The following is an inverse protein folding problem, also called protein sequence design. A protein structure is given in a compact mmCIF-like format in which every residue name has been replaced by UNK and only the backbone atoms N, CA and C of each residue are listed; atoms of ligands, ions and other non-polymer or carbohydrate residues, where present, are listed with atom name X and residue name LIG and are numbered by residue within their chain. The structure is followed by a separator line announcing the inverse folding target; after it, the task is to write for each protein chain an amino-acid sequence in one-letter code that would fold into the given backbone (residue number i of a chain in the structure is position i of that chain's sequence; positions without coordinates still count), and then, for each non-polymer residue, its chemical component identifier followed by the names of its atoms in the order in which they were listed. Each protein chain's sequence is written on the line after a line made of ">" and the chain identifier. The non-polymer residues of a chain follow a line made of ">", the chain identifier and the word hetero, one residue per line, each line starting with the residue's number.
data_IF_028595517153
#
_entry.id   IF_028595517153
#
_cell.length_a   1.000
_cell.length_b   1.000
_cell.length_c   1.000
_cell.angle_alpha   90.00
_cell.angle_beta   90.00
_cell.angle_gamma   90.00
#
_symmetry.space_group_name_H-M   'P 1'
#
loop_
_entity.id
_entity.type
_entity.pdbx_description
1 polymer ?
#
# COMPACT_ATOMS: atom_id res chain seq x y z
N UNK A 1 -7.59 1.50 15.21
CA UNK A 1 -6.48 0.00 14.72
C UNK A 1 -4.75 0.05 14.15
N UNK A 2 -4.37 -0.48 14.90
CA UNK A 2 -3.03 -0.39 14.28
C UNK A 2 -2.51 -1.12 12.82
N UNK A 3 -1.47 -0.83 12.69
CA UNK A 3 -1.11 -1.09 10.95
C UNK A 3 -1.05 -2.56 10.81
N UNK A 4 -0.32 -3.29 12.28
CA UNK A 4 -0.39 -4.77 11.77
C UNK A 4 -1.66 -5.43 12.27
N UNK A 5 -2.76 -4.71 13.08
CA UNK A 5 -4.46 -4.98 12.93
C UNK A 5 -4.88 -5.05 11.64
N UNK A 6 -4.86 -4.33 10.72
CA UNK A 6 -5.12 -3.78 9.70
C UNK A 6 -4.30 -5.27 8.58
N UNK A 7 -3.40 -5.33 8.69
CA UNK A 7 -2.64 -6.71 8.15
C UNK A 7 -2.94 -7.75 8.33
N UNK A 8 -3.63 -8.24 9.26
CA UNK A 8 -4.05 -9.44 10.44
C UNK A 8 -5.93 -9.29 9.45
N UNK A 9 -6.65 -8.34 9.28
CA UNK A 9 -7.69 -8.52 8.74
C UNK A 9 -7.66 -8.11 7.36
N UNK A 10 -7.02 -7.95 6.78
CA UNK A 10 -6.45 -8.49 4.98
C UNK A 10 -6.05 -9.75 5.27
N UNK A 11 -5.49 -10.37 6.15
CA UNK A 11 -4.78 -11.82 5.81
C UNK A 11 -6.24 -12.71 6.08
N UNK A 12 -6.84 -12.43 7.22
CA UNK A 12 -8.13 -13.36 7.65
C UNK A 12 -9.11 -13.33 6.13
N UNK A 13 -9.24 -11.86 5.73
CA UNK A 13 -10.21 -11.87 4.51
C UNK A 13 -9.41 -12.51 3.26
N UNK A 14 -8.49 -12.63 3.07
CA UNK A 14 -7.73 -13.34 1.45
C UNK A 14 -8.02 -14.65 2.20
N UNK A 15 -8.21 -15.14 3.22
CA UNK A 15 -8.34 -16.75 3.77
C UNK A 15 -9.45 -16.98 2.97
N UNK A 16 -10.48 -16.69 2.98
CA UNK A 16 -11.84 -16.78 2.85
C UNK A 16 -11.98 -17.11 1.36
N UNK A 17 -11.31 -16.03 0.59
CA UNK A 17 -11.72 -16.10 -0.91
C UNK A 17 -10.25 -16.44 -2.01
N UNK A 18 -9.31 -16.79 -1.46
CA UNK A 18 -8.28 -16.92 -2.09
C UNK A 18 -6.65 -16.99 -1.19
N UNK A 19 -6.58 -18.24 -0.46
CA UNK A 19 -5.21 -18.72 0.57
C UNK A 19 -4.12 -18.45 0.03
N UNK A 20 -3.66 -18.32 -1.31
CA UNK A 20 -2.31 -17.80 -2.05
C UNK A 20 -1.95 -16.57 -1.99
N UNK A 21 -2.99 -15.36 -2.59
CA UNK A 21 -3.33 -14.09 -1.67
C UNK A 21 -2.46 -14.02 0.17
N UNK A 22 -3.53 -14.58 0.79
CA UNK A 22 -3.13 -14.47 2.46
C UNK A 22 -1.81 -15.14 2.52
N UNK A 23 -1.43 -15.97 2.22
CA UNK A 23 -0.18 -16.88 2.31
C UNK A 23 1.39 -15.51 1.92
N UNK A 24 1.10 -14.47 1.20
CA UNK A 24 2.13 -13.42 0.54
C UNK A 24 1.45 -12.40 1.54
N UNK A 25 0.75 -11.78 2.08
CA UNK A 25 0.42 -10.80 3.15
C UNK A 25 0.74 -11.56 4.58
N UNK A 26 0.70 -12.74 4.64
CA UNK A 26 1.52 -13.09 6.07
C UNK A 26 3.15 -12.94 5.82
N UNK A 27 3.69 -13.66 4.69
CA UNK A 27 4.62 -13.45 4.70
C UNK A 27 5.18 -11.51 4.68
N UNK A 28 4.63 -10.78 3.65
CA UNK A 28 4.34 -9.44 3.76
C UNK A 28 4.58 -9.09 5.58
N UNK A 29 3.88 -9.43 5.96
CA UNK A 29 3.68 -9.20 7.48
C UNK A 29 5.04 -9.23 8.11
N UNK A 30 5.23 -10.66 7.94
CA UNK A 30 6.69 -10.91 8.24
C UNK A 30 7.99 -10.11 8.27
N UNK A 31 8.35 -9.83 6.94
CA UNK A 31 9.29 -9.12 6.68
C UNK A 31 9.36 -7.95 7.17
N UNK A 32 8.15 -7.26 7.22
CA UNK A 32 7.88 -5.78 8.07
C UNK A 32 8.22 -5.69 9.52
N UNK A 33 8.07 -7.09 10.30
CA UNK A 33 7.91 -7.21 11.79
C UNK A 33 9.81 -7.64 12.10
N UNK A 34 10.32 -8.03 10.55
CA UNK A 34 12.08 -8.32 10.98
C UNK A 34 13.07 -7.78 10.29
N UNK A 35 12.83 -6.07 10.04
CA UNK A 35 13.36 -5.58 8.98
C UNK A 35 15.17 -5.86 9.11
N UNK A 36 15.43 -6.17 10.38
CA UNK A 36 17.23 -6.39 10.09
C UNK A 36 17.98 -7.81 9.43
N UNK A 37 16.28 -8.75 9.29
CA UNK A 37 16.68 -9.46 8.61
C UNK A 37 16.20 -9.97 6.77
N UNK A 38 15.28 -9.13 7.02
CA UNK A 38 15.08 -8.46 5.47
C UNK A 38 14.82 -7.58 5.16
N UNK A 39 16.13 -7.16 4.41
CA UNK A 39 15.91 -5.38 3.56
C UNK A 39 15.32 -5.64 2.53
N UNK A 40 14.88 -4.82 1.91
CA UNK A 40 14.43 -4.15 0.79
C UNK A 40 14.34 -4.86 -0.21
N UNK A 41 15.87 -5.15 -0.77
CA UNK A 41 16.08 -5.99 -1.45
C UNK A 41 15.96 -7.60 -1.88
N UNK A 42 16.00 -7.98 -0.54
CA UNK A 42 15.49 -9.22 -0.51
C UNK A 42 13.86 -9.56 -0.97
N UNK A 43 13.75 -8.54 0.02
CA UNK A 43 11.57 -8.73 0.00
C UNK A 43 11.54 -8.83 -1.48
N UNK A 44 11.89 -7.58 -2.26
CA UNK A 44 11.39 -7.74 -3.61
C UNK A 44 12.00 -8.18 -4.74
N UNK A 45 13.16 -9.25 -4.05
CA UNK A 45 13.41 -10.41 -5.46
C UNK A 45 12.02 -11.21 -4.99
N UNK A 46 11.31 -11.33 -3.98
CA UNK A 46 10.13 -12.46 -3.93
C UNK A 46 8.46 -11.71 -3.85
N UNK A 47 8.69 -10.33 -4.20
CA UNK A 47 6.95 -10.26 -4.19
C UNK A 47 7.33 -8.99 -5.23
N UNK A 48 7.11 -8.89 -6.34
CA UNK A 48 7.73 -8.42 -7.62
C UNK A 48 6.52 -7.50 -8.53
N UNK A 49 5.75 -8.02 -7.87
CA UNK A 49 4.23 -7.22 -8.63
C UNK A 49 3.33 -7.65 -9.89
N UNK A 50 4.11 -9.04 -10.61
CA UNK A 50 4.09 -9.10 -11.71
C UNK A 50 2.47 -10.13 -11.56
N UNK A 51 2.27 -10.82 -10.51
CA UNK A 51 1.09 -11.18 -10.06
C UNK A 51 0.24 -10.19 -8.85
N UNK A 52 -1.28 -10.15 -9.02
CA UNK A 52 -2.35 -8.87 -8.38
C UNK A 52 -2.00 -9.07 -6.93
N UNK A 53 -1.26 -10.49 -6.61
CA UNK A 53 -1.62 -10.88 -5.36
C UNK A 53 -0.02 -10.56 -4.70
N UNK A 54 1.13 -10.20 -5.25
CA UNK A 54 2.39 -10.16 -5.36
C UNK A 54 2.61 -8.47 -5.06
N UNK A 55 1.97 -8.07 -5.79
CA UNK A 55 1.49 -6.48 -5.92
C UNK A 55 0.95 -6.12 -4.52
N UNK A 56 0.03 -6.89 -4.33
CA UNK A 56 -0.96 -6.53 -2.84
C UNK A 56 -0.11 -6.68 -1.68
N UNK A 57 0.78 -7.63 -1.65
CA UNK A 57 1.42 -7.90 -0.46
C UNK A 57 2.90 -7.09 -0.73
N UNK A 58 3.58 -6.96 -1.59
CA UNK A 58 4.58 -5.44 -1.71
C UNK A 58 4.19 -4.28 -1.10
N UNK A 59 2.67 -3.81 -1.62
CA UNK A 59 2.38 -2.41 -1.31
C UNK A 59 1.83 -2.76 0.19
N UNK A 60 1.68 -3.48 0.77
CA UNK A 60 1.13 -3.83 2.06
C UNK A 60 2.75 -4.21 3.08
N UNK A 61 3.52 -4.25 2.24
CA UNK A 61 4.97 -4.48 3.09
C UNK A 61 5.61 -2.83 3.17
N UNK A 62 5.39 -2.29 2.52
CA UNK A 62 5.75 -0.65 1.91
C UNK A 62 4.89 -0.02 2.97
N UNK A 63 3.54 -0.26 3.21
CA UNK A 63 2.91 0.52 4.35
C UNK A 63 3.58 -0.05 5.50
N UNK A 64 3.88 -1.45 6.17
CA UNK A 64 3.81 -1.46 6.84
C UNK A 64 5.01 -1.03 7.65
N UNK A 65 5.85 -0.68 7.10
CA UNK A 65 7.46 -0.20 7.10
C UNK A 65 7.46 1.13 7.11
N UNK A 66 6.16 2.41 6.28
CA UNK A 66 6.36 3.52 6.69
C UNK A 66 4.70 3.65 6.87
N UNK A 67 3.94 3.37 8.02
CA UNK A 67 2.54 3.57 7.79
C UNK A 67 1.88 4.93 7.98
N UNK A 68 2.86 5.77 9.05
CA UNK A 68 2.71 7.14 8.89
C UNK A 68 3.58 7.90 7.90
N UNK A 69 4.56 7.69 6.73
CA UNK A 69 5.18 8.80 6.27
C UNK A 69 4.81 8.26 4.45
N UNK A 70 4.17 8.93 4.11
CA UNK A 70 3.72 8.70 2.82
C UNK A 70 4.70 8.83 1.86
N UNK A 71 5.99 9.92 2.01
CA UNK A 71 7.25 10.05 1.31
C UNK A 71 7.74 8.73 0.99
N UNK A 72 7.92 8.03 2.54
CA UNK A 72 9.13 6.79 2.33
C UNK A 72 8.36 5.51 2.18
N UNK A 73 6.97 5.38 2.23
CA UNK A 73 6.52 3.82 2.34
C UNK A 73 5.92 4.39 0.45
N UNK A 74 6.10 5.25 -0.50
CA UNK A 74 6.04 5.30 -2.11
C UNK A 74 7.44 5.11 -2.47
N UNK A 75 8.91 5.91 -2.08
CA UNK A 75 9.98 5.56 -1.72
C UNK A 75 10.25 4.24 -1.77
N UNK A 76 10.11 3.62 -1.10
CA UNK A 76 10.36 2.27 -0.85
C UNK A 76 9.66 1.20 -1.88
N UNK A 77 8.54 1.38 -2.42
CA UNK A 77 7.53 0.89 -3.28
C UNK A 77 8.53 0.89 -4.50
N UNK A 78 8.74 2.16 -5.09
CA UNK A 78 9.84 2.29 -6.43
C UNK A 78 10.64 2.02 -6.46
N UNK A 79 11.60 1.47 -5.44
CA UNK A 79 12.92 1.10 -6.03
C UNK A 79 12.55 -0.37 -6.26
N UNK A 80 11.90 -1.20 -6.20
CA UNK A 80 11.38 -2.58 -7.02
C UNK A 80 12.05 -2.30 -8.25
N UNK A 81 12.58 -3.66 -8.43
CA UNK A 81 12.64 -3.65 -10.23
C UNK A 81 11.46 -4.32 -10.78
N UNK A 82 10.58 -4.86 -10.09
CA UNK A 82 9.38 -5.12 -10.39
C UNK A 82 7.65 -3.85 -11.44
N UNK A 83 6.54 -4.24 -10.36
CA UNK A 83 5.70 -3.86 -11.35
C UNK A 83 5.48 -2.21 -10.49
N UNK A 84 6.57 -1.30 -10.06
CA UNK A 84 6.54 -0.32 -9.00
C UNK A 84 5.59 0.51 -9.43
N UNK A 85 5.47 1.25 -10.16
CA UNK A 85 4.02 1.98 -9.81
C UNK A 85 2.28 1.13 -9.67
N UNK A 86 2.37 0.02 -9.64
CA UNK A 86 1.05 -0.97 -8.62
C UNK A 86 0.91 -1.00 -7.27
N UNK A 87 2.28 -0.97 -7.53
CA UNK A 87 3.10 -1.14 -5.68
C UNK A 87 2.68 -0.30 -5.22
N UNK A 88 3.25 1.42 -5.86
CA UNK A 88 3.74 2.80 -5.28
C UNK A 88 2.00 2.78 -4.98
N UNK A 89 1.00 2.49 -6.19
CA UNK A 89 -0.23 2.84 -5.91
C UNK A 89 -1.13 2.22 -4.88
N UNK A 90 -0.61 0.90 -4.35
CA UNK A 90 -1.46 0.37 -3.46
C UNK A 90 -0.94 0.68 -1.95
N UNK A 91 0.40 0.87 -1.87
CA UNK A 91 0.93 1.21 -0.41
C UNK A 91 0.42 2.81 -0.19
N UNK A 92 0.43 3.70 -1.40
CA UNK A 92 -0.18 5.01 -0.95
C UNK A 92 -1.47 5.14 -0.77
N UNK A 93 -2.26 4.54 -1.33
CA UNK A 93 -3.88 4.19 -1.07
C UNK A 93 -3.79 3.52 0.21
N UNK A 94 -3.14 2.58 1.09
CA UNK A 94 -2.79 2.11 2.50
C UNK A 94 -2.40 3.16 3.60
N UNK A 95 -1.49 3.71 3.37
CA UNK A 95 -1.58 4.82 4.10
C UNK A 95 -1.91 6.15 3.88
N UNK A 96 -2.64 6.56 2.99
CA UNK A 96 -3.55 7.66 2.38
C UNK A 96 -4.75 7.34 3.41
N UNK A 97 -5.03 6.16 3.33
CA UNK A 97 -6.47 5.33 3.87
C UNK A 97 -6.63 5.56 5.65
N UNK A 98 -5.17 5.14 6.09
CA UNK A 98 -4.63 4.93 7.28
C UNK A 98 -4.73 6.73 7.90
N UNK A 99 -4.04 7.68 7.53
CA UNK A 99 -4.11 8.44 7.88
C UNK A 99 -4.69 10.10 7.49
N UNK A 100 -5.27 10.08 6.04
CA UNK A 100 -6.09 10.94 5.81
C UNK A 100 -5.41 11.95 5.16
N UNK A 101 -5.95 13.09 4.32
CA UNK A 101 -5.19 13.57 3.14
C UNK A 101 -4.17 14.47 2.99
N UNK A 102 -3.71 14.80 5.08
CA UNK A 102 -3.08 15.56 5.63
C UNK A 102 -1.99 14.76 5.22
N UNK A 103 -1.86 13.83 5.01
CA UNK A 103 -0.48 12.86 4.82
C UNK A 103 0.32 12.75 3.49
N UNK A 104 -0.51 13.47 2.89
CA UNK A 104 0.05 13.48 1.13
C UNK A 104 1.01 14.73 1.15
N UNK A 105 2.05 14.02 0.45
CA UNK A 105 3.14 15.39 -0.13
C UNK A 105 2.55 16.36 -1.13
N UNK A 106 2.30 17.85 -0.59
CA UNK A 106 2.04 18.85 -1.16
C UNK A 106 2.81 19.41 -2.33
N UNK A 107 4.37 19.10 -2.09
CA UNK A 107 5.08 18.79 -3.39
C UNK A 107 5.07 17.98 -4.74
N UNK A 108 4.46 16.71 -4.42
CA UNK A 108 3.77 16.01 -5.12
C UNK A 108 2.99 16.40 -5.82
N UNK A 109 1.74 16.64 -4.89
CA UNK A 109 0.47 17.29 -5.64
C UNK A 109 0.42 17.86 -7.01
N UNK A 110 1.47 18.91 -7.13
CA UNK A 110 1.74 19.90 -8.16
C UNK A 110 2.14 19.35 -9.53
N UNK A 111 2.47 17.98 -9.54
CA UNK A 111 2.92 17.34 -10.52
C UNK A 111 2.19 16.32 -10.72
N UNK A 112 0.79 15.93 -10.29
CA UNK A 112 0.09 14.61 -10.92
C UNK A 112 -0.59 15.57 -12.25
N UNK A 113 -0.73 14.69 -12.85
CA UNK A 113 -1.32 14.42 -14.59
C UNK A 113 -3.06 14.50 -13.93
N UNK A 114 -4.23 15.91 -14.63
CA UNK A 114 -5.01 15.40 -14.45
C UNK A 114 -6.14 15.73 -13.17
N UNK A 115 -5.47 16.01 -12.32
CA UNK A 115 -5.60 17.08 -10.57
C UNK A 115 -7.02 17.15 -10.42
N UNK A 116 -7.76 18.36 -11.68
CA UNK A 116 -8.88 18.72 -11.52
C UNK A 116 -9.86 17.55 -11.55
N UNK A 117 -9.33 16.66 -12.76
CA UNK A 117 -10.31 15.60 -13.06
C UNK A 117 -10.28 14.31 -10.96
N UNK A 118 -9.56 14.32 -10.82
CA UNK A 118 -8.81 13.32 -9.74
C UNK A 118 -9.79 13.96 -8.08
N UNK A 119 -9.65 15.56 -8.48
CA UNK A 119 -10.36 16.14 -7.44
C UNK A 119 -12.12 15.94 -7.54
N UNK A 120 -12.56 16.38 -8.85
CA UNK A 120 -13.93 16.35 -9.09
C UNK A 120 -14.82 14.59 -8.46
N UNK A 121 -13.57 13.69 -9.33
CA UNK A 121 -13.75 12.41 -8.42
C UNK A 121 -13.89 12.21 -7.07
N UNK A 122 -13.04 12.84 -6.23
CA UNK A 122 -12.85 13.00 -5.02
C UNK A 122 -14.38 13.74 -4.05
N UNK A 123 -14.67 14.70 -5.21
CA UNK A 123 -15.76 15.18 -4.40
C UNK A 123 -17.42 14.40 -4.99
N UNK A 124 -17.42 13.75 -5.56
CA UNK A 124 -18.13 13.22 -5.78
C UNK A 124 -18.17 11.71 -5.39
N UNK A 125 -17.57 10.82 -5.17
CA UNK A 125 -17.49 9.89 -4.05
C UNK A 125 -17.57 10.21 -2.69
N UNK A 126 -17.10 11.56 -1.95
CA UNK A 126 -17.07 11.56 -1.00
C UNK A 126 -19.02 12.29 -0.75
N UNK A 127 -20.06 12.52 -1.40
CA UNK A 127 -21.02 13.13 -1.56
C UNK A 127 -21.72 11.88 -1.89
N UNK A 128 -21.40 10.50 -1.96
CA UNK A 128 -22.22 9.11 -1.55
C UNK A 128 -21.93 8.30 -1.06
N UNK A 129 -20.69 8.65 -0.24
CA UNK A 129 -20.20 8.19 1.33
C UNK A 129 -20.55 8.45 1.66
N UNK A 130 -20.98 9.66 2.33
CA UNK A 130 -21.24 10.21 3.52
C UNK A 130 -22.88 10.05 3.69
N UNK A 131 -23.59 9.30 3.14
CA UNK A 131 -24.71 8.80 3.33
C UNK A 131 -24.70 7.74 3.87
N UNK A 132 -24.36 6.91 5.09
CA UNK A 132 -25.01 6.25 5.82
C UNK A 132 -24.11 5.76 7.15
#
# INVERSE_FOLDING_TARGET
>A
MSPEQIARSMIDRAQLTDPSTAQLLEQALMYAQNPEKYDSTIVFKQLLGWAAHEALAAGLYCFLRYPYDMKHAITLAVITPGDSDSIATIAGALVGAYNGQDCLPGDWLEYIENKDEIENLIEQFSTHCVVH
#
